data_IF_017837192426
#
_entry.id   IF_017837192426
#
_cell.length_a   1.000
_cell.length_b   1.000
_cell.length_c   1.000
_cell.angle_alpha   90.00
_cell.angle_beta   90.00
_cell.angle_gamma   90.00
#
_symmetry.space_group_name_H-M   'P 1'
#
loop_
_entity.id
_entity.type
_entity.pdbx_description
1 polymer ?
#
# COMPACT_ATOMS: atom_id res chain seq x y z
N UNK A 1 2.97 3.76 -29.95
CA UNK A 1 3.23 2.85 -29.18
C UNK A 1 2.49 1.66 -28.98
N UNK A 2 2.76 0.63 -29.03
CA UNK A 2 2.44 -0.53 -28.49
C UNK A 2 2.16 -0.57 -27.06
N UNK A 3 1.29 -0.16 -26.38
CA UNK A 3 1.38 -0.81 -24.74
C UNK A 3 1.57 -2.17 -24.13
N UNK A 4 2.79 -2.57 -23.76
CA UNK A 4 3.39 -3.66 -23.72
C UNK A 4 2.74 -3.24 -21.98
N UNK A 5 2.21 -5.16 -21.82
CA UNK A 5 2.11 -4.87 -19.91
C UNK A 5 3.18 -4.65 -19.04
N UNK A 6 4.39 -4.94 -19.28
CA UNK A 6 5.93 -4.29 -19.02
C UNK A 6 6.00 -3.10 -18.78
N UNK A 7 5.11 -2.25 -19.19
CA UNK A 7 5.35 -0.97 -19.16
C UNK A 7 3.97 -0.28 -18.23
N UNK A 8 3.36 -1.17 -17.64
CA UNK A 8 1.89 -0.32 -17.22
C UNK A 8 2.40 -0.52 -15.37
N UNK A 9 1.99 0.65 -14.75
CA UNK A 9 2.73 0.35 -13.35
C UNK A 9 0.99 1.29 -12.90
N UNK A 10 0.46 0.06 -11.47
CA UNK A 10 -0.92 0.37 -11.34
C UNK A 10 -0.78 0.80 -9.76
N UNK A 11 -0.95 2.19 -9.58
CA UNK A 11 -1.24 3.02 -8.07
C UNK A 11 -2.46 2.67 -7.40
N UNK A 12 -2.54 2.47 -6.20
CA UNK A 12 -3.71 2.40 -5.65
C UNK A 12 -3.11 2.55 -3.88
N UNK A 13 -4.56 2.69 -3.30
CA UNK A 13 -4.75 2.78 -2.14
C UNK A 13 -5.51 1.79 -1.14
N UNK A 14 -4.66 0.61 0.05
CA UNK A 14 -5.37 -0.41 0.22
C UNK A 14 -5.94 0.09 1.81
N UNK A 15 -7.30 0.40 2.96
CA UNK A 15 -7.25 -0.14 3.85
C UNK A 15 -7.35 -0.90 5.03
N UNK A 16 -6.39 -1.13 5.93
CA UNK A 16 -6.21 -2.36 6.76
C UNK A 16 -6.71 -1.53 8.08
N UNK A 17 -7.74 -2.81 7.98
CA UNK A 17 -8.44 -2.47 9.37
C UNK A 17 -7.78 -3.27 10.42
N UNK A 18 -7.51 -2.68 11.74
CA UNK A 18 -6.78 -3.31 12.84
C UNK A 18 -7.46 -4.64 13.67
N UNK A 19 -9.11 -4.80 13.08
CA UNK A 19 -9.57 -5.31 13.54
C UNK A 19 -10.15 -6.65 12.37
N UNK A 20 -9.38 -7.53 11.74
CA UNK A 20 -10.05 -8.58 10.70
C UNK A 20 -9.98 -9.52 11.74
N UNK A 21 -11.01 -10.06 12.07
CA UNK A 21 -11.41 -11.13 13.29
C UNK A 21 -11.77 -11.87 12.28
N UNK A 22 -11.65 -13.57 12.43
CA UNK A 22 -12.07 -14.58 11.79
C UNK A 22 -13.50 -14.98 12.19
N UNK A 23 -14.24 -15.09 10.83
CA UNK A 23 -15.66 -14.79 10.25
C UNK A 23 -16.20 -16.08 10.57
N UNK A 24 -15.68 -17.52 10.65
CA UNK A 24 -15.93 -18.59 10.26
C UNK A 24 -14.28 -19.57 11.75
N UNK A 25 -14.97 -20.39 12.23
CA UNK A 25 -14.24 -21.20 12.76
C UNK A 25 -14.87 -22.75 12.75
N UNK A 26 -14.04 -23.99 13.10
CA UNK A 26 -14.90 -25.26 13.24
C UNK A 26 -14.69 -25.46 14.76
N UNK A 27 -15.98 -25.63 15.24
CA UNK A 27 -16.06 -26.91 16.67
C UNK A 27 -16.67 -27.60 16.44
N UNK A 28 -16.73 -28.88 17.33
CA UNK A 28 -17.32 -30.00 17.51
C UNK A 28 -19.23 -29.35 17.21
N UNK A 29 -19.87 -30.42 16.64
CA UNK A 29 -20.55 -30.41 16.63
C UNK A 29 -21.85 -30.11 17.27
N UNK A 30 -22.21 -28.94 17.63
CA UNK A 30 -23.01 -28.29 19.11
C UNK A 30 -22.39 -27.81 19.69
N UNK A 31 -21.38 -27.22 19.62
CA UNK A 31 -20.70 -26.22 20.26
C UNK A 31 -20.19 -24.58 19.50
N UNK A 32 -20.48 -23.86 20.22
CA UNK A 32 -20.29 -21.99 19.44
C UNK A 32 -18.97 -21.86 19.70
N UNK A 33 -18.80 -21.34 18.13
CA UNK A 33 -17.40 -20.45 18.33
C UNK A 33 -17.05 -19.43 18.55
N UNK A 34 -17.32 -18.24 19.81
CA UNK A 34 -16.90 -17.07 19.62
C UNK A 34 -16.12 -16.71 19.53
N UNK A 35 -16.60 -15.12 18.61
CA UNK A 35 -15.27 -14.35 18.21
C UNK A 35 -15.74 -13.26 19.43
N UNK A 36 -14.90 -12.34 19.55
CA UNK A 36 -14.88 -11.54 20.13
C UNK A 36 -14.91 -10.29 19.42
N UNK A 37 -15.66 -9.18 19.21
CA UNK A 37 -15.49 -8.16 18.77
C UNK A 37 -15.45 -6.68 19.34
N UNK A 38 -14.48 -5.93 19.05
CA UNK A 38 -14.46 -4.80 19.93
C UNK A 38 -15.06 -3.75 19.21
N UNK A 39 -16.16 -2.98 19.45
CA UNK A 39 -17.18 -1.89 18.55
C UNK A 39 -16.00 -0.72 18.77
N UNK A 40 -15.44 -0.62 19.23
CA UNK A 40 -14.20 0.39 18.87
C UNK A 40 -14.20 0.78 17.83
N UNK A 41 -13.98 2.42 17.35
CA UNK A 41 -13.17 2.41 16.12
C UNK A 41 -11.72 2.79 16.24
N UNK A 42 -11.26 1.79 15.94
CA UNK A 42 -9.92 1.46 16.48
C UNK A 42 -9.12 2.49 14.93
N UNK A 43 -7.82 2.42 15.48
CA UNK A 43 -7.22 3.09 14.04
C UNK A 43 -6.57 2.50 12.74
N UNK A 44 -7.44 2.98 11.79
CA UNK A 44 -7.19 2.45 10.33
C UNK A 44 -5.66 2.60 9.75
N UNK A 45 -4.94 1.49 9.64
CA UNK A 45 -3.67 1.65 8.76
C UNK A 45 -4.02 2.04 6.96
N UNK A 46 -3.32 2.44 6.36
CA UNK A 46 -3.61 2.54 4.98
C UNK A 46 -2.31 2.34 4.75
N UNK A 47 -2.22 1.59 3.62
CA UNK A 47 -0.85 1.71 2.49
C UNK A 47 -1.50 2.00 1.22
N UNK A 48 -0.58 2.94 0.98
CA UNK A 48 -0.16 3.08 -1.02
C UNK A 48 1.20 2.46 -1.49
N UNK A 49 0.60 2.08 -2.76
CA UNK A 49 1.82 1.17 -3.40
C UNK A 49 1.77 0.98 -4.48
N UNK A 50 2.56 1.11 -5.28
CA UNK A 50 2.77 0.68 -6.77
C UNK A 50 2.85 -0.89 -7.12
N UNK A 51 2.07 -1.02 -8.66
CA UNK A 51 2.64 -2.50 -8.79
C UNK A 51 2.77 -2.99 -10.27
N UNK A 52 3.56 -3.02 -10.51
CA UNK A 52 4.45 -3.34 -12.50
C UNK A 52 3.94 -4.77 -13.00
N UNK A 53 2.79 -5.52 -12.76
CA UNK A 53 2.67 -7.00 -12.76
C UNK A 53 3.45 -7.64 -12.22
N UNK A 54 4.75 -7.57 -11.67
CA UNK A 54 5.76 -8.54 -11.07
C UNK A 54 5.76 -8.44 -9.59
N UNK A 55 6.22 -7.13 -9.40
CA UNK A 55 6.68 -6.79 -8.01
C UNK A 55 6.26 -5.88 -7.25
N UNK A 56 5.72 -5.06 -5.89
CA UNK A 56 5.18 -4.34 -5.60
C UNK A 56 6.16 -3.12 -5.17
N UNK A 57 5.89 -2.36 -5.85
CA UNK A 57 7.01 -1.03 -5.80
C UNK A 57 6.70 0.14 -4.61
N UNK A 58 7.31 0.64 -3.87
CA UNK A 58 7.55 2.04 -3.08
C UNK A 58 6.29 1.72 -2.20
N UNK A 59 5.71 0.72 -1.40
CA UNK A 59 5.01 0.16 -0.23
C UNK A 59 5.33 1.46 1.15
N UNK A 60 3.66 2.38 0.75
CA UNK A 60 3.89 3.66 1.93
C UNK A 60 2.67 3.09 2.84
N UNK A 61 2.92 2.75 4.36
CA UNK A 61 1.96 2.78 5.52
C UNK A 61 1.85 4.10 5.98
N UNK A 62 0.68 4.64 6.14
CA UNK A 62 0.19 5.81 7.08
C UNK A 62 -0.73 5.63 7.96
N UNK A 63 -1.02 6.58 9.10
CA UNK A 63 -2.52 6.81 9.44
C UNK A 63 -3.11 8.13 8.87
N UNK A 64 -4.70 8.03 9.06
CA UNK A 64 -5.42 9.00 8.57
C UNK A 64 -6.02 8.94 7.41
N UNK A 65 -6.43 9.59 6.69
CA UNK A 65 -6.79 10.35 5.48
C UNK A 65 -6.17 10.72 4.32
N UNK A 66 -5.76 10.31 3.08
CA UNK A 66 -5.19 10.33 1.66
C UNK A 66 -5.86 12.10 1.25
N UNK A 67 -4.94 13.02 1.02
CA UNK A 67 -4.95 13.83 0.73
C UNK A 67 -4.11 14.57 -0.64
N UNK A 68 -4.63 15.42 -1.33
CA UNK A 68 -3.50 15.67 -2.38
C UNK A 68 -2.04 15.64 -1.85
N UNK A 69 -1.80 16.46 -1.32
CA UNK A 69 -0.39 17.05 -0.50
C UNK A 69 0.29 15.80 0.08
N UNK A 70 -0.18 14.92 0.50
CA UNK A 70 0.58 13.76 1.16
C UNK A 70 0.32 12.78 0.02
N UNK A 71 0.05 12.59 -0.94
CA UNK A 71 -0.02 11.75 -2.16
C UNK A 71 0.94 12.55 -2.73
N UNK A 72 0.92 13.74 -3.41
CA UNK A 72 2.51 13.96 -4.25
C UNK A 72 3.68 13.96 -3.72
N UNK A 73 4.03 14.52 -2.28
CA UNK A 73 4.96 14.28 -1.50
C UNK A 73 4.79 12.55 -1.70
N UNK A 74 4.07 11.44 -1.54
CA UNK A 74 4.59 10.05 -1.79
C UNK A 74 5.16 9.52 -3.23
N UNK A 75 4.75 10.19 -4.13
CA UNK A 75 4.62 10.45 -5.60
C UNK A 75 6.61 10.54 -5.87
N UNK A 76 6.58 12.52 -4.99
CA UNK A 76 7.96 12.44 -5.39
C UNK A 76 9.39 11.44 -4.29
N UNK A 77 8.93 11.58 -3.37
CA UNK A 77 9.70 11.11 -2.44
C UNK A 77 9.96 9.67 -2.59
N UNK A 78 8.78 8.68 -3.35
CA UNK A 78 9.19 6.88 -2.99
C UNK A 78 8.92 6.40 -4.08
N UNK A 79 7.88 6.96 -5.00
CA UNK A 79 7.75 6.26 -6.50
C UNK A 79 8.45 6.96 -7.49
N UNK A 80 7.95 7.82 -7.68
CA UNK A 80 9.29 8.68 -9.44
C UNK A 80 10.88 8.10 -9.05
N UNK A 81 11.39 7.57 -7.61
CA UNK A 81 12.35 7.50 -8.44
C UNK A 81 12.94 6.39 -8.37
N UNK A 82 11.44 5.47 -8.14
CA UNK A 82 11.75 4.05 -9.07
C UNK A 82 11.15 3.64 -10.00
N UNK A 83 10.00 4.97 -10.60
CA UNK A 83 9.74 4.99 -12.15
C UNK A 83 11.14 4.70 -13.16
N UNK A 84 11.07 4.09 -14.05
CA UNK A 84 12.23 4.50 -15.40
C UNK A 84 10.75 5.69 -16.73
N UNK A 85 11.37 6.09 -17.24
CA UNK A 85 10.94 6.77 -18.77
C UNK A 85 10.13 5.67 -19.96
N UNK A 86 9.13 6.23 -19.90
CA UNK A 86 7.87 5.43 -21.19
C UNK A 86 7.59 4.42 -20.31
N UNK A 87 7.11 4.22 -18.94
CA UNK A 87 6.13 3.56 -17.89
C UNK A 87 5.02 4.49 -18.19
N UNK A 88 3.89 3.56 -18.03
CA UNK A 88 2.19 4.39 -17.67
C UNK A 88 1.92 4.20 -16.56
N UNK A 89 1.57 4.85 -15.35
CA UNK A 89 1.28 4.77 -14.23
C UNK A 89 -0.58 4.87 -14.39
N UNK A 90 -0.91 4.10 -14.04
CA UNK A 90 -2.66 3.59 -14.12
C UNK A 90 -2.76 3.79 -12.93
N UNK A 91 -3.55 4.60 -12.12
CA UNK A 91 -4.95 4.59 -11.10
C UNK A 91 -6.19 5.12 -11.35
N UNK A 92 -7.36 4.69 -10.49
CA UNK A 92 -8.81 5.14 -10.02
C UNK A 92 -8.91 6.73 -10.44
N UNK A 93 -9.94 7.08 -10.49
CA UNK A 93 -10.79 8.30 -10.03
C UNK A 93 -10.58 9.13 -8.99
N UNK A 94 -9.97 8.52 -7.97
CA UNK A 94 -9.81 9.59 -6.83
C UNK A 94 -9.76 10.79 -7.42
N UNK A 95 -10.44 11.86 -6.22
CA UNK A 95 -10.28 13.28 -6.58
C UNK A 95 -8.74 13.71 -5.96
N UNK A 96 -7.92 12.80 -5.19
CA UNK A 96 -6.88 13.54 -4.66
C UNK A 96 -5.95 13.33 -5.78
N UNK A 97 -6.05 11.85 -7.08
CA UNK A 97 -5.12 11.78 -7.65
C UNK A 97 -5.26 12.53 -9.04
N UNK A 98 -6.24 13.56 -9.03
CA UNK A 98 -6.62 14.40 -10.42
C UNK A 98 -6.10 15.56 -10.14
N UNK A 99 -5.09 16.11 -9.53
CA UNK A 99 -4.45 17.33 -9.33
C UNK A 99 -3.27 17.52 -10.28
N UNK A 100 -3.48 19.11 -10.88
CA UNK A 100 -2.66 19.16 -12.07
C UNK A 100 -1.01 18.54 -11.92
N UNK A 101 -0.68 19.11 -10.43
CA UNK A 101 0.52 18.45 -9.83
C UNK A 101 0.90 17.49 -9.94
N UNK A 102 -0.04 16.74 -9.68
CA UNK A 102 0.27 14.90 -9.70
C UNK A 102 0.66 14.58 -11.21
N UNK A 103 -0.10 14.57 -12.08
CA UNK A 103 0.38 14.99 -13.79
C UNK A 103 1.57 15.45 -14.02
N UNK A 104 1.35 16.54 -13.72
CA UNK A 104 3.19 17.22 -13.91
C UNK A 104 4.65 16.43 -13.59
N UNK A 105 4.30 15.98 -11.71
CA UNK A 105 5.39 15.10 -11.35
C UNK A 105 5.81 13.78 -12.24
N UNK A 106 4.73 13.13 -12.72
CA UNK A 106 4.56 11.73 -13.54
C UNK A 106 5.36 12.02 -14.54
N UNK A 107 4.76 13.43 -15.43
CA UNK A 107 5.25 13.10 -17.00
C UNK A 107 6.74 13.87 -16.64
N UNK A 108 6.91 14.41 -15.67
CA UNK A 108 8.26 14.70 -15.73
C UNK A 108 9.83 13.78 -15.42
N UNK A 109 9.33 12.77 -15.24
CA UNK A 109 9.89 11.56 -15.38
C UNK A 109 10.01 11.01 -16.60
N UNK A 110 9.18 11.42 -17.64
CA UNK A 110 9.08 11.06 -18.63
C UNK A 110 8.17 10.05 -19.08
N UNK A 111 7.06 9.52 -17.64
CA UNK A 111 6.23 8.90 -17.64
C UNK A 111 4.76 9.19 -18.35
N UNK A 112 3.76 8.45 -18.45
CA UNK A 112 2.42 8.96 -18.56
C UNK A 112 1.66 8.42 -17.33
N UNK A 113 0.89 9.27 -17.34
CA UNK A 113 -0.62 9.22 -16.41
C UNK A 113 -1.94 8.56 -16.76
N UNK A 114 -2.08 7.24 -17.22
CA UNK A 114 -3.65 6.68 -17.47
C UNK A 114 -4.35 6.47 -16.24
N UNK A 115 -6.08 6.88 -16.33
CA UNK A 115 -6.85 6.77 -15.30
C UNK A 115 -7.82 5.39 -15.71
N UNK A 116 -7.86 4.91 -14.87
CA UNK A 116 -9.11 3.48 -15.06
C UNK A 116 -10.60 4.27 -15.35
N UNK A 117 -11.22 3.37 -16.31
CA UNK A 117 -12.66 3.54 -16.38
C UNK A 117 -13.48 3.97 -15.16
N UNK A 118 -14.47 4.53 -14.79
CA UNK A 118 -15.39 4.47 -13.80
C UNK A 118 -15.61 2.60 -13.07
N UNK A 119 -15.79 2.77 -11.46
CA UNK A 119 -16.16 1.79 -11.28
C UNK A 119 -15.72 0.09 -11.89
N UNK A 120 -14.41 0.16 -12.34
CA UNK A 120 -13.69 -1.13 -13.08
C UNK A 120 -12.70 -1.42 -12.02
N UNK A 121 -12.66 -1.94 -10.84
CA UNK A 121 -11.94 -2.19 -9.99
C UNK A 121 -11.21 -3.50 -10.64
N UNK A 122 -11.74 -4.81 -11.32
CA UNK A 122 -11.31 -5.39 -12.26
C UNK A 122 -9.86 -5.37 -13.02
N UNK A 123 -10.33 -4.22 -13.04
CA UNK A 123 -8.64 -3.63 -14.50
C UNK A 123 -7.66 -3.15 -13.83
N UNK A 124 -7.79 -3.31 -12.19
CA UNK A 124 -6.40 -3.24 -11.44
C UNK A 124 -6.20 -4.26 -10.68
N UNK A 125 -4.72 -4.93 -11.22
CA UNK A 125 -4.74 -5.72 -10.83
C UNK A 125 -3.70 -5.71 -9.33
N UNK A 126 -3.66 -4.97 -8.73
CA UNK A 126 -3.16 -4.56 -7.27
C UNK A 126 -4.27 -4.70 -6.46
N UNK A 127 -5.17 -5.14 -7.07
CA UNK A 127 -6.68 -5.23 -5.84
C UNK A 127 -6.49 -6.51 -5.55
N UNK A 128 -6.36 -7.53 -6.56
CA UNK A 128 -6.24 -8.83 -5.53
C UNK A 128 -4.85 -8.81 -4.97
N UNK A 129 -3.16 -7.99 -4.98
CA UNK A 129 -2.48 -8.35 -3.93
C UNK A 129 -3.37 -8.06 -2.74
N UNK A 130 -4.03 -6.78 -2.91
CA UNK A 130 -4.61 -6.30 -1.52
C UNK A 130 -5.73 -7.34 -0.63
N UNK A 131 -6.44 -7.79 -1.70
CA UNK A 131 -7.09 -9.22 -1.37
C UNK A 131 -6.60 -10.06 -0.69
N UNK A 132 -5.08 -10.96 -1.25
CA UNK A 132 -4.28 -11.47 -0.60
C UNK A 132 -3.14 -10.61 0.79
N UNK A 133 -3.40 -9.64 0.61
CA UNK A 133 -2.50 -9.30 1.82
C UNK A 133 -3.27 -9.01 3.41
N UNK A 134 -4.73 -8.74 2.43
CA UNK A 134 -5.97 -8.62 4.21
C UNK A 134 -5.87 -10.18 4.42
N UNK A 135 -6.18 -11.03 3.52
CA UNK A 135 -6.19 -12.40 4.07
C UNK A 135 -4.93 -13.03 4.86
N UNK A 136 -3.98 -12.48 3.92
CA UNK A 136 -2.36 -12.89 4.91
C UNK A 136 -2.32 -12.22 6.90
N UNK A 137 -2.71 -11.14 6.70
CA UNK A 137 -3.45 -10.33 8.07
C UNK A 137 -3.77 -10.69 9.05
N UNK A 138 -5.41 -11.53 8.64
CA UNK A 138 -6.29 -12.06 9.04
C UNK A 138 -5.65 -13.91 9.32
N UNK A 139 -4.93 -14.04 8.96
CA UNK A 139 -3.82 -15.17 9.55
C UNK A 139 -2.89 -14.95 10.31
N UNK A 140 -2.52 -13.89 10.66
CA UNK A 140 -1.07 -13.91 11.29
C UNK A 140 -1.21 -12.78 12.62
N UNK A 141 -2.27 -11.67 12.46
CA UNK A 141 -2.63 -10.73 13.38
C UNK A 141 -2.28 -11.52 14.89
N UNK A 142 -3.52 -12.69 14.99
CA UNK A 142 -2.91 -13.36 16.52
C UNK A 142 -1.92 -13.69 16.97
N UNK A 143 -0.68 -13.80 15.89
CA UNK A 143 0.32 -14.13 16.42
C UNK A 143 1.29 -13.73 16.79
N UNK A 144 1.31 -11.73 16.22
CA UNK A 144 1.78 -10.51 17.04
C UNK A 144 1.11 -9.75 18.22
N UNK A 145 1.88 -8.61 18.47
CA UNK A 145 1.15 -7.79 19.65
C UNK A 145 0.72 -6.58 19.34
N UNK A 146 0.91 -6.13 17.26
CA UNK A 146 -0.07 -4.98 16.53
C UNK A 146 0.29 -5.81 15.19
N UNK A 147 -0.44 -4.39 15.09
CA UNK A 147 -1.01 -4.99 12.96
C UNK A 147 0.68 -4.37 12.54
N UNK A 148 1.41 -3.11 12.90
CA UNK A 148 2.89 -3.10 12.74
C UNK A 148 3.89 -4.36 12.20
N UNK A 149 3.84 -5.07 13.61
CA UNK A 149 4.35 -6.16 13.29
C UNK A 149 3.81 -7.81 12.22
N UNK A 150 2.58 -7.93 12.65
CA UNK A 150 1.97 -8.46 11.46
C UNK A 150 2.49 -8.07 9.89
N UNK A 151 2.39 -6.98 9.47
CA UNK A 151 2.70 -6.60 8.42
C UNK A 151 3.98 -6.24 8.06
N UNK A 152 5.29 -6.49 9.14
CA UNK A 152 6.86 -6.79 8.95
C UNK A 152 6.84 -8.08 8.50
N UNK A 153 6.14 -8.88 9.37
CA UNK A 153 6.51 -10.43 8.66
C UNK A 153 5.99 -10.92 7.56
N UNK A 154 4.85 -10.27 7.27
CA UNK A 154 4.18 -10.35 6.00
C UNK A 154 4.84 -10.01 4.59
N UNK A 155 5.35 -8.73 4.76
CA UNK A 155 6.57 -8.07 3.91
C UNK A 155 7.75 -9.15 3.70
N UNK A 156 8.17 -9.17 4.69
CA UNK A 156 9.42 -9.97 5.07
C UNK A 156 9.52 -11.80 4.07
N UNK A 157 8.79 -12.06 4.79
CA UNK A 157 8.51 -13.72 4.41
C UNK A 157 7.79 -14.10 3.47
N UNK A 158 6.84 -13.58 2.76
CA UNK A 158 5.88 -13.46 1.72
C UNK A 158 6.35 -13.14 0.23
N UNK A 159 6.98 -13.82 -0.32
CA UNK A 159 7.82 -13.80 -1.96
C UNK A 159 6.77 -12.11 -2.74
N UNK A 160 5.15 -12.61 -2.62
CA UNK A 160 4.59 -11.30 -3.19
C UNK A 160 4.74 -10.02 -2.81
N UNK A 161 5.09 -10.11 -1.49
CA UNK A 161 5.91 -8.48 -0.63
C UNK A 161 6.98 -8.61 -0.61
N UNK A 162 7.79 -9.09 -0.57
CA UNK A 162 9.39 -8.85 -0.64
C UNK A 162 9.39 -7.62 -1.66
N UNK A 163 9.87 -6.71 -1.56
CA UNK A 163 9.97 -5.48 -2.37
C UNK A 163 10.96 -6.04 -3.45
N UNK A 164 11.47 -5.21 -4.56
CA UNK A 164 12.30 -5.04 -5.18
C UNK A 164 13.81 -4.91 -4.59
N UNK A 165 14.73 -6.59 -5.17
CA UNK A 165 15.69 -6.81 -4.31
C UNK A 165 16.49 -5.46 -4.21
N UNK A 166 16.72 -4.87 -5.49
CA UNK A 166 17.23 -3.58 -6.23
C UNK A 166 17.10 -2.29 -5.16
N UNK A 167 16.40 -2.53 -3.89
CA UNK A 167 16.27 -1.59 -3.30
C UNK A 167 17.32 -1.96 -2.15
N UNK A 168 18.36 -1.33 -1.37
CA UNK A 168 19.33 -1.94 -0.50
C UNK A 168 18.66 -1.60 0.68
N UNK A 169 17.81 -1.87 1.23
CA UNK A 169 16.88 -1.27 2.21
C UNK A 169 16.59 -2.51 3.07
N UNK A 170 16.80 -2.71 4.77
CA UNK A 170 16.20 -3.44 5.17
C UNK A 170 14.84 -3.65 5.57
N UNK A 171 14.11 -2.78 4.93
CA UNK A 171 12.88 -2.74 5.12
C UNK A 171 12.19 -2.93 4.03
N UNK A 172 10.74 -3.40 3.74
CA UNK A 172 10.01 -3.45 2.42
C UNK A 172 9.36 -2.30 2.49
N UNK A 173 8.74 -1.56 3.12
CA UNK A 173 8.01 -0.35 3.14
C UNK A 173 8.25 0.40 4.24
N UNK A 174 7.89 2.03 4.22
CA UNK A 174 7.82 3.04 4.41
C UNK A 174 6.68 3.40 5.44
N UNK A 175 6.64 3.88 6.32
CA UNK A 175 5.64 4.51 7.69
C UNK A 175 5.55 5.95 7.86
N UNK A 176 4.45 6.32 7.52
CA UNK A 176 3.88 7.85 8.36
C UNK A 176 2.95 7.73 9.86
N UNK A 177 3.77 7.78 10.96
CA UNK A 177 2.97 7.75 12.14
C UNK A 177 2.60 9.23 12.45
N UNK A 178 1.18 9.27 12.61
CA UNK A 178 0.44 10.81 12.59
C UNK A 178 0.50 11.45 14.14
N UNK A 179 1.25 10.56 15.30
CA UNK A 179 1.84 11.15 16.76
C UNK A 179 3.25 12.72 16.24
N UNK A 180 3.36 12.49 15.39
CA UNK A 180 5.26 12.67 14.97
C UNK A 180 5.33 12.96 13.82
N UNK A 181 3.97 13.30 12.47
CA UNK A 181 4.45 13.98 11.08
C UNK A 181 5.61 13.44 10.81
N UNK A 182 6.36 12.13 11.28
CA UNK A 182 7.54 11.74 10.90
C UNK A 182 7.30 10.38 9.93
N UNK A 183 7.62 10.47 8.98
CA UNK A 183 8.63 9.31 8.06
C UNK A 183 9.38 8.44 8.44
N UNK A 184 8.98 7.56 9.34
CA UNK A 184 9.76 6.38 10.24
C UNK A 184 10.27 5.17 8.53
N UNK A 185 11.18 5.31 8.37
CA UNK A 185 11.87 3.87 7.53
C UNK A 185 12.40 3.07 9.43
N UNK A 186 11.73 2.53 9.63
CA UNK A 186 11.77 1.97 10.92
C UNK A 186 13.08 1.37 10.41
N UNK A 187 14.14 1.14 11.54
CA UNK A 187 15.42 0.90 11.91
C UNK A 187 16.37 1.59 11.07
N UNK A 188 16.86 2.39 10.93
CA UNK A 188 18.17 3.11 10.78
C UNK A 188 18.51 4.28 9.26
N UNK A 189 18.92 5.20 10.20
CA UNK A 189 19.16 6.69 9.28
C UNK A 189 18.30 7.38 8.68
N UNK A 190 17.52 8.04 9.78
CA UNK A 190 16.77 9.25 9.44
C UNK A 190 16.96 9.87 8.42
N UNK A 191 16.52 9.82 6.92
CA UNK A 191 16.08 11.17 6.40
C UNK A 191 14.93 11.63 6.92
N UNK A 192 14.73 13.30 7.39
CA UNK A 192 13.50 13.40 7.55
C UNK A 192 13.25 14.42 6.41
N UNK A 193 12.32 13.38 5.64
CA UNK A 193 11.51 14.59 4.64
C UNK A 193 10.63 15.31 5.43
N UNK A 194 10.39 16.52 5.77
CA UNK A 194 9.75 17.57 6.51
C UNK A 194 8.25 17.50 5.21
N UNK A 195 7.15 17.32 5.57
CA UNK A 195 6.00 17.65 4.83
C UNK A 195 5.52 18.98 5.31
N UNK A 196 5.75 20.30 4.46
CA UNK A 196 5.97 21.33 5.10
C UNK A 196 3.68 21.94 4.74
#
# INVERSE_FOLDING_TARGET
>A
MAVTDETLVYLDECGIPQNLYRESGWAPRGEEVFGKRTGKREKKLNLIAAYDGHSLKSPFLYEGVMNTALFNTYLTEFLLPVLTPGQIVVMDNATFHKSAETRRLIESKGCQLWFLPPYSPQLNPIEHLWAVLKRQVKRFQHQFASLTETLDFIFQNIPLFKGDSTVNSNYPYYYLNTNNNLIVQLYMNITIVRCS
#
